data_IF_274712268882
#
_entry.id   IF_274712268882
#
_cell.length_a   1.000
_cell.length_b   1.000
_cell.length_c   1.000
_cell.angle_alpha   90.00
_cell.angle_beta   90.00
_cell.angle_gamma   90.00
#
_symmetry.space_group_name_H-M   'P 1'
#
loop_
_entity.id
_entity.type
_entity.pdbx_description
1 polymer ?
#
# COMPACT_ATOMS: atom_id res chain seq x y z
N UNK A 1 19.77 4.94 -3.93
CA UNK A 1 20.58 3.51 -4.17
C UNK A 1 19.74 2.60 -3.32
N UNK A 2 19.92 1.56 -3.57
CA UNK A 2 19.33 0.36 -3.25
C UNK A 2 19.70 0.02 -1.93
N UNK A 3 20.80 0.65 -1.48
CA UNK A 3 21.04 0.14 0.05
C UNK A 3 21.86 1.70 0.69
N UNK A 4 21.99 1.96 2.02
CA UNK A 4 22.83 3.20 2.20
C UNK A 4 23.04 2.55 4.22
N UNK A 5 24.32 2.79 3.94
CA UNK A 5 25.67 2.30 5.40
C UNK A 5 25.82 3.49 5.94
N UNK A 6 25.18 4.24 7.09
CA UNK A 6 25.83 4.90 7.92
C UNK A 6 26.68 4.67 9.14
N UNK A 7 27.85 4.58 9.20
CA UNK A 7 28.92 4.35 10.10
C UNK A 7 29.19 5.60 11.37
N UNK A 8 28.20 5.63 12.63
CA UNK A 8 28.65 6.31 13.36
C UNK A 8 28.46 5.99 14.54
N UNK A 9 29.02 6.59 15.46
CA UNK A 9 28.33 6.29 17.54
C UNK A 9 27.58 7.76 17.62
N UNK A 10 26.89 8.63 16.70
CA UNK A 10 26.00 10.19 16.53
C UNK A 10 24.60 9.22 16.16
N UNK A 11 23.47 8.36 17.32
CA UNK A 11 22.41 8.18 16.93
C UNK A 11 21.90 9.67 16.48
N UNK A 12 21.73 10.86 16.87
CA UNK A 12 21.23 12.21 15.71
C UNK A 12 21.69 12.29 14.65
N UNK A 13 22.43 11.93 14.25
CA UNK A 13 23.74 11.70 12.90
C UNK A 13 22.82 10.65 11.93
N UNK A 14 23.10 9.67 12.81
CA UNK A 14 21.99 8.74 11.85
C UNK A 14 21.06 8.64 10.99
N UNK A 15 19.90 9.71 12.12
CA UNK A 15 18.64 9.83 12.11
C UNK A 15 18.65 10.90 11.09
N UNK A 16 18.96 11.96 11.07
CA UNK A 16 19.29 12.89 9.99
C UNK A 16 19.47 12.01 8.88
N UNK A 17 20.56 11.42 8.63
CA UNK A 17 21.20 10.58 6.93
C UNK A 17 19.60 9.91 6.69
N UNK A 18 19.11 9.00 7.88
CA UNK A 18 17.89 8.41 7.35
C UNK A 18 17.07 9.06 6.85
N UNK A 19 16.64 10.09 7.63
CA UNK A 19 15.23 10.94 7.08
C UNK A 19 15.84 11.87 5.60
N UNK A 20 17.00 11.92 5.31
CA UNK A 20 17.42 12.61 4.14
C UNK A 20 17.93 12.50 2.71
N UNK A 21 18.55 10.98 3.20
CA UNK A 21 19.01 10.14 2.04
C UNK A 21 17.83 8.85 1.48
N UNK A 22 17.13 9.29 0.66
CA UNK A 22 16.49 8.06 -0.01
C UNK A 22 17.30 6.88 -0.38
N UNK A 23 16.90 5.65 0.11
CA UNK A 23 17.76 4.87 -0.29
C UNK A 23 16.27 2.91 -0.16
N UNK A 24 16.74 2.42 -0.64
CA UNK A 24 16.07 0.98 -0.91
C UNK A 24 16.02 0.54 0.55
N UNK A 25 16.75 0.47 1.31
CA UNK A 25 16.81 -0.13 2.74
C UNK A 25 18.30 0.86 3.42
N UNK A 26 18.01 0.42 4.83
CA UNK A 26 19.34 1.14 5.44
C UNK A 26 19.73 0.25 6.54
N UNK A 27 21.10 0.04 6.67
CA UNK A 27 21.65 -0.94 7.90
C UNK A 27 22.89 0.25 8.58
N UNK A 28 22.58 0.72 10.25
CA UNK A 28 23.46 1.25 10.48
C UNK A 28 24.24 0.73 11.37
N UNK A 29 25.47 1.01 11.36
CA UNK A 29 26.73 0.49 11.64
C UNK A 29 27.33 -0.47 11.00
N UNK A 30 26.59 -1.43 9.87
CA UNK A 30 26.53 -2.80 9.78
C UNK A 30 26.57 -2.63 7.90
N UNK A 31 27.18 -3.86 7.62
CA UNK A 31 26.65 -3.61 6.48
C UNK A 31 25.83 -5.02 5.48
N UNK A 32 25.32 -5.16 4.91
CA UNK A 32 23.65 -6.59 4.14
C UNK A 32 23.45 -7.09 5.60
N UNK A 33 23.46 -6.25 6.80
CA UNK A 33 22.11 -7.03 7.61
C UNK A 33 20.91 -6.88 7.27
N UNK A 34 20.52 -5.77 7.09
CA UNK A 34 18.88 -5.61 6.38
C UNK A 34 18.52 -6.82 5.87
N UNK A 35 19.18 -7.05 4.55
CA UNK A 35 18.84 -8.14 3.38
C UNK A 35 19.15 -9.74 4.07
N UNK A 36 19.48 -9.85 5.26
CA UNK A 36 19.68 -10.82 6.33
C UNK A 36 18.33 -11.30 6.61
N UNK A 37 17.44 -10.09 7.60
CA UNK A 37 16.31 -10.15 8.00
C UNK A 37 14.82 -10.24 7.05
N UNK A 38 14.70 -11.93 7.44
CA UNK A 38 13.54 -12.36 6.36
C UNK A 38 12.32 -11.37 6.55
N UNK A 39 12.26 -10.87 7.74
CA UNK A 39 10.66 -10.12 8.10
C UNK A 39 11.23 -8.75 7.94
N UNK A 40 12.01 -8.48 7.05
CA UNK A 40 12.26 -6.43 6.57
C UNK A 40 12.13 -6.54 4.83
N UNK A 41 11.07 -6.00 4.31
CA UNK A 41 11.12 -5.53 3.14
C UNK A 41 12.49 -5.00 2.25
N UNK A 42 12.96 -5.88 1.38
CA UNK A 42 13.73 -5.51 0.32
C UNK A 42 13.66 -5.11 -1.12
N UNK A 43 14.17 -4.20 -1.29
CA UNK A 43 14.19 -3.68 -2.77
C UNK A 43 14.56 -1.82 -3.00
N UNK A 44 15.07 -1.88 -4.30
CA UNK A 44 15.15 -0.58 -4.65
C UNK A 44 14.36 0.93 -4.71
N UNK A 45 15.22 1.50 -4.76
CA UNK A 45 13.83 2.72 -5.31
C UNK A 45 14.76 3.76 -6.40
N UNK A 46 13.80 4.17 -7.68
CA UNK A 46 14.24 4.48 -8.82
C UNK A 46 15.17 3.82 -9.38
N UNK A 47 16.55 4.19 -9.69
CA UNK A 47 17.40 3.28 -11.07
C UNK A 47 17.36 2.38 -10.11
N UNK A 48 17.75 1.84 -8.76
CA UNK A 48 18.05 0.87 -8.25
C UNK A 48 16.46 -0.34 -7.98
N UNK A 49 15.71 -0.09 -8.61
CA UNK A 49 14.77 -1.18 -8.99
C UNK A 49 13.15 -0.57 -8.40
N UNK A 50 12.45 -1.39 -8.48
CA UNK A 50 10.83 -0.70 -8.29
C UNK A 50 10.32 -1.91 -6.99
N UNK A 51 9.79 -1.68 -5.68
CA UNK A 51 9.01 -2.69 -5.39
C UNK A 51 9.77 -3.49 -4.55
N UNK A 52 8.97 -4.20 -3.32
CA UNK A 52 10.09 -4.86 -2.60
C UNK A 52 9.47 -6.11 -2.15
N UNK A 53 10.56 -7.18 -1.53
CA UNK A 53 10.32 -8.56 -1.44
C UNK A 53 11.07 -8.98 -0.02
N UNK A 54 10.37 -10.22 0.09
CA UNK A 54 10.73 -10.86 1.54
C UNK A 54 9.29 -10.12 2.77
N UNK A 55 9.22 -11.26 3.72
CA UNK A 55 8.46 -11.07 4.42
C UNK A 55 7.07 -11.14 4.03
N UNK A 56 5.65 -10.19 4.70
CA UNK A 56 4.61 -10.12 4.32
C UNK A 56 4.42 -9.19 2.67
N UNK A 57 5.85 -8.76 3.04
CA UNK A 57 5.54 -7.71 2.08
C UNK A 57 5.96 -8.34 0.16
N UNK A 58 6.56 -9.44 0.90
CA UNK A 58 6.88 -10.43 -0.28
C UNK A 58 5.81 -11.27 -0.90
N UNK A 59 5.19 -11.89 0.33
CA UNK A 59 3.66 -12.34 -0.11
C UNK A 59 2.47 -12.09 -0.93
N UNK A 60 2.58 -10.17 -0.37
CA UNK A 60 1.87 -9.53 -1.67
C UNK A 60 2.26 -9.26 -2.60
N UNK A 61 3.87 -8.50 -2.55
CA UNK A 61 4.01 -8.85 -4.16
C UNK A 61 4.10 -10.15 -5.17
N UNK A 62 4.10 -10.93 -4.99
CA UNK A 62 3.49 -12.49 -5.70
C UNK A 62 2.09 -12.36 -5.60
N UNK A 63 1.14 -12.16 -4.92
CA UNK A 63 -0.07 -12.46 -4.66
C UNK A 63 -1.26 -11.43 -5.34
N UNK A 64 -2.04 -11.92 -5.77
CA UNK A 64 -2.97 -11.03 -6.42
C UNK A 64 -4.59 -10.85 -5.53
N UNK A 65 -4.28 -9.33 -5.13
CA UNK A 65 -5.50 -9.00 -4.26
C UNK A 65 -6.74 -9.06 -5.13
N UNK A 66 -7.71 -9.97 -4.85
CA UNK A 66 -8.97 -10.28 -5.43
C UNK A 66 -9.90 -9.67 -4.08
N UNK A 67 -10.69 -9.02 -5.10
CA UNK A 67 -11.92 -8.53 -4.51
C UNK A 67 -13.08 -9.24 -4.61
N UNK A 68 -14.15 -9.51 -3.54
CA UNK A 68 -14.97 -10.35 -3.65
C UNK A 68 -16.41 -9.93 -3.21
N UNK A 69 -17.49 -9.35 -4.25
CA UNK A 69 -18.72 -8.74 -3.50
C UNK A 69 -19.58 -9.91 -3.56
N UNK A 70 -20.35 -10.42 -2.56
CA UNK A 70 -21.03 -11.11 -2.65
C UNK A 70 -22.68 -10.43 -2.31
N UNK A 71 -23.45 -10.60 -3.25
CA UNK A 71 -25.01 -9.54 -2.99
C UNK A 71 -25.48 -10.54 -1.78
N UNK A 72 -26.31 -9.84 -1.24
CA UNK A 72 -27.17 -10.11 -0.29
C UNK A 72 -28.54 -10.86 -0.63
N UNK A 73 -29.35 -11.47 0.17
CA UNK A 73 -30.34 -12.24 -0.82
C UNK A 73 -31.69 -10.90 -0.84
N UNK A 74 -31.57 -9.67 -0.97
CA UNK A 74 -32.17 -9.23 -0.82
C UNK A 74 -31.58 -7.74 -1.53
N UNK A 75 -31.62 -7.36 -2.99
CA UNK A 75 -30.84 -6.56 -3.73
C UNK A 75 -31.72 -5.49 -4.27
N UNK A 76 -31.43 -4.33 -4.10
CA UNK A 76 -31.67 -2.94 -4.02
C UNK A 76 -31.62 -1.97 -5.72
N UNK A 77 -30.70 -3.40 -6.06
CA UNK A 77 -30.05 -2.63 -8.03
C UNK A 77 -31.35 -2.92 -8.66
N UNK A 78 -32.53 -3.86 -8.30
CA UNK A 78 -33.73 -3.89 -9.16
C UNK A 78 -34.09 -2.79 -9.48
N UNK A 79 -34.29 -1.87 -8.23
CA UNK A 79 -34.93 -0.72 -8.15
C UNK A 79 -34.24 0.48 -9.09
N UNK A 80 -33.17 0.32 -9.08
CA UNK A 80 -32.64 0.98 -10.24
C UNK A 80 -32.42 -0.01 -11.25
N UNK A 81 -32.80 -0.64 -12.13
CA UNK A 81 -32.62 -1.19 -13.11
C UNK A 81 -34.13 -0.60 -14.05
N UNK A 82 -33.80 -0.33 -15.31
CA UNK A 82 -34.25 0.04 -16.68
C UNK A 82 -35.59 -1.14 -16.25
N UNK A 83 -36.77 -0.45 -16.52
CA UNK A 83 -37.59 0.60 -16.84
C UNK A 83 -37.59 1.67 -15.25
N UNK A 84 -36.73 2.99 -15.68
CA UNK A 84 -37.20 3.39 -14.24
C UNK A 84 -38.51 3.93 -14.17
N UNK A 85 -38.63 3.87 -12.90
CA UNK A 85 -40.14 4.77 -12.54
C UNK A 85 -39.38 5.72 -11.55
N UNK A 86 -40.56 6.11 -11.02
CA UNK A 86 -40.99 7.24 -9.50
C UNK A 86 -39.89 6.88 -8.87
N UNK A 87 -39.68 5.38 -8.27
CA UNK A 87 -39.12 5.21 -7.10
C UNK A 87 -38.11 4.97 -7.05
N UNK A 88 -37.17 4.71 -8.58
CA UNK A 88 -35.90 5.01 -8.93
C UNK A 88 -35.33 6.74 -8.45
N UNK A 89 -36.18 7.70 -9.51
CA UNK A 89 -36.09 8.82 -9.34
C UNK A 89 -35.77 8.98 -7.74
N UNK A 90 -36.52 9.24 -6.56
CA UNK A 90 -36.73 9.38 -5.57
C UNK A 90 -35.64 8.56 -4.89
N UNK A 91 -34.91 7.50 -5.50
CA UNK A 91 -33.71 6.69 -4.34
C UNK A 91 -32.82 7.51 -4.68
N UNK A 92 -32.41 7.86 -6.15
CA UNK A 92 -31.34 9.06 -6.72
C UNK A 92 -31.39 10.14 -6.29
N UNK A 93 -32.35 10.98 -6.08
CA UNK A 93 -32.38 12.38 -5.54
C UNK A 93 -32.45 12.07 -4.04
N UNK A 94 -32.56 11.20 -3.54
CA UNK A 94 -32.21 10.85 -1.95
C UNK A 94 -30.56 10.54 -2.13
N UNK A 95 -29.83 9.81 -2.83
CA UNK A 95 -28.57 9.48 -2.89
C UNK A 95 -27.91 10.52 -3.09
N UNK A 96 -28.11 11.47 -3.82
CA UNK A 96 -27.50 12.98 -4.20
C UNK A 96 -28.08 13.69 -3.34
N UNK A 97 -28.67 13.96 -2.52
CA UNK A 97 -29.00 15.05 -0.39
C UNK A 97 -28.10 14.84 0.28
N UNK A 98 -27.73 13.34 0.20
CA UNK A 98 -26.87 12.78 1.43
C UNK A 98 -25.54 12.74 1.30
N UNK A 99 -25.31 13.16 -0.23
CA UNK A 99 -23.94 13.21 -1.01
C UNK A 99 -23.06 14.87 -0.57
N UNK A 100 -23.99 15.52 -0.05
CA UNK A 100 -23.76 17.12 0.07
C UNK A 100 -23.50 17.10 1.67
#
# INVERSE_FOLDING_TARGET
PLAFYPFTNQNQLADFYIENIMSGGVSVNDALFHVAQHDLPFGGIGPSGMGHYHGYEGFLTFSKLRPVFKQASFSTIKLLAPPYGKLANNVLNTMIKMRK
#
